data_IF_584452019563
#
_entry.id   IF_584452019563
#
_cell.length_a   1.000
_cell.length_b   1.000
_cell.length_c   1.000
_cell.angle_alpha   90.00
_cell.angle_beta   90.00
_cell.angle_gamma   90.00
#
_symmetry.space_group_name_H-M   'P 1'
#
loop_
_entity.id
_entity.type
_entity.pdbx_description
1 polymer ?
#
# COMPACT_ATOMS: atom_id res chain seq x y z
N UNK A 1 13.78 11.83 -34.90
CA UNK A 1 14.70 12.06 -33.77
C UNK A 1 13.70 12.73 -32.95
N UNK A 2 12.43 11.96 -32.87
CA UNK A 2 11.33 12.16 -31.78
C UNK A 2 12.09 11.62 -30.29
N UNK A 3 12.62 12.93 -29.64
CA UNK A 3 12.89 12.18 -28.14
C UNK A 3 11.16 12.33 -26.93
N UNK A 4 11.26 11.18 -25.92
CA UNK A 4 11.04 11.36 -25.16
C UNK A 4 9.15 11.31 -25.00
N UNK A 5 8.56 10.61 -25.14
CA UNK A 5 7.17 10.06 -24.36
C UNK A 5 7.57 9.67 -23.18
N UNK A 6 7.57 10.46 -22.23
CA UNK A 6 7.64 9.95 -20.98
C UNK A 6 6.26 8.67 -20.22
N UNK A 7 6.72 7.91 -20.15
CA UNK A 7 5.64 6.62 -19.84
C UNK A 7 4.61 7.03 -18.37
N UNK A 8 3.86 7.90 -18.60
CA UNK A 8 3.48 7.50 -17.42
C UNK A 8 2.24 5.83 -17.39
N UNK A 9 2.80 5.12 -17.04
CA UNK A 9 1.82 3.71 -16.54
C UNK A 9 0.26 4.26 -16.12
N UNK A 10 -0.05 3.51 -16.64
CA UNK A 10 -1.79 3.97 -16.76
C UNK A 10 -2.72 3.46 -15.48
N UNK A 11 -2.18 4.57 -14.23
CA UNK A 11 -2.63 4.33 -13.14
C UNK A 11 -4.25 4.09 -12.82
N UNK A 12 -4.94 3.89 -13.95
CA UNK A 12 -6.67 4.15 -14.08
C UNK A 12 -6.63 2.55 -14.22
N UNK A 13 -5.62 1.02 -14.02
CA UNK A 13 -6.19 -0.22 -14.05
C UNK A 13 -5.66 -0.35 -12.49
N UNK A 14 -5.18 0.02 -11.50
CA UNK A 14 -4.86 -0.01 -10.13
C UNK A 14 -5.51 1.27 -9.15
N UNK A 15 -6.86 0.91 -8.51
CA UNK A 15 -7.80 1.85 -7.89
C UNK A 15 -6.82 2.60 -6.87
N UNK A 16 -6.22 1.55 -5.89
CA UNK A 16 -5.25 2.08 -4.74
C UNK A 16 -4.38 2.65 -5.12
N UNK A 17 -3.69 2.77 -6.44
CA UNK A 17 -2.78 3.84 -6.82
C UNK A 17 -3.35 5.74 -7.62
N UNK A 18 -4.59 5.53 -7.65
CA UNK A 18 -5.14 6.83 -8.01
C UNK A 18 -4.81 7.64 -7.18
N UNK A 19 -4.87 7.42 -6.35
CA UNK A 19 -5.17 8.44 -4.50
C UNK A 19 -3.99 8.19 -3.51
N UNK A 20 -3.26 7.28 -3.70
CA UNK A 20 -1.79 7.09 -3.04
C UNK A 20 -0.56 8.44 -2.91
N UNK A 21 -0.52 9.02 -1.67
CA UNK A 21 0.54 9.13 -1.71
C UNK A 21 1.95 8.86 -2.50
N UNK A 22 2.64 9.52 -3.12
CA UNK A 22 3.94 9.03 -3.50
C UNK A 22 4.86 9.97 -3.25
N UNK A 23 6.18 9.33 -3.02
CA UNK A 23 7.16 9.77 -2.80
C UNK A 23 8.37 9.42 -4.03
N UNK A 24 8.50 10.19 -4.90
CA UNK A 24 9.43 9.81 -6.08
C UNK A 24 11.21 10.15 -5.37
N UNK A 25 11.58 9.13 -5.83
CA UNK A 25 13.25 9.19 -6.09
C UNK A 25 14.05 10.65 -6.41
N UNK A 26 15.23 10.88 -6.23
CA UNK A 26 15.53 12.05 -6.58
C UNK A 26 16.67 11.47 -7.66
N UNK A 27 16.52 10.19 -8.08
CA UNK A 27 17.44 9.46 -9.31
C UNK A 27 16.40 8.54 -9.66
N UNK A 28 17.20 8.24 -11.18
CA UNK A 28 16.24 7.09 -11.82
C UNK A 28 15.54 6.03 -10.60
N UNK A 29 14.33 5.84 -10.32
CA UNK A 29 13.93 4.57 -9.48
C UNK A 29 13.66 3.19 -9.74
N UNK A 30 14.86 2.36 -9.31
CA UNK A 30 15.54 1.07 -9.55
C UNK A 30 14.84 -0.14 -8.09
N UNK A 31 14.06 0.49 -7.53
CA UNK A 31 13.33 -0.10 -5.96
C UNK A 31 12.06 0.79 -5.67
N UNK A 32 11.03 -0.21 -4.99
CA UNK A 32 9.90 0.22 -4.28
C UNK A 32 9.69 0.17 -2.97
N UNK A 33 9.23 1.06 -1.96
CA UNK A 33 8.48 0.34 -1.00
C UNK A 33 7.25 0.80 -0.97
N UNK A 34 6.30 -0.46 -0.81
CA UNK A 34 4.36 0.03 -0.27
C UNK A 34 4.66 -0.48 0.72
N UNK A 35 4.14 1.20 1.57
CA UNK A 35 4.00 1.47 2.67
C UNK A 35 2.31 1.56 3.22
N UNK A 36 2.20 0.34 3.98
CA UNK A 36 0.53 0.65 4.23
C UNK A 36 0.18 0.91 5.95
N UNK A 37 -0.81 1.60 5.96
CA UNK A 37 -1.06 3.00 7.17
C UNK A 37 -1.56 1.88 8.45
N UNK A 38 -1.62 2.25 9.67
CA UNK A 38 -2.61 1.62 10.87
C UNK A 38 -3.79 1.98 10.59
N UNK A 39 -5.11 1.43 11.17
CA UNK A 39 -6.36 1.93 11.30
C UNK A 39 -6.66 2.87 11.83
N UNK A 40 -7.43 3.59 10.59
CA UNK A 40 -7.91 4.96 11.07
C UNK A 40 -6.92 6.61 9.95
N UNK A 41 -5.92 5.79 10.07
CA UNK A 41 -5.00 6.86 9.47
C UNK A 41 -4.96 7.09 7.69
N UNK A 42 -4.02 8.04 7.25
CA UNK A 42 -4.06 7.89 5.93
C UNK A 42 -2.51 7.87 5.05
N UNK A 43 -2.39 7.40 4.20
CA UNK A 43 -1.23 7.31 4.01
C UNK A 43 -0.14 8.70 3.88
N UNK A 44 -0.74 9.94 3.99
CA UNK A 44 0.09 10.97 4.14
C UNK A 44 0.92 11.21 5.33
N UNK A 45 0.83 10.41 6.34
CA UNK A 45 1.31 10.86 7.87
C UNK A 45 2.89 9.75 7.98
N UNK A 46 2.72 8.41 7.25
CA UNK A 46 3.55 7.62 6.64
C UNK A 46 4.95 8.13 5.43
N UNK A 47 3.98 8.87 4.69
CA UNK A 47 4.69 9.62 3.54
C UNK A 47 5.68 10.59 4.02
N UNK A 48 5.28 11.82 5.08
CA UNK A 48 5.82 12.41 5.45
C UNK A 48 7.03 11.68 6.13
N UNK A 49 6.66 10.85 6.89
CA UNK A 49 7.54 9.95 7.89
C UNK A 49 9.02 9.59 6.72
N UNK A 50 8.59 8.40 5.95
CA UNK A 50 9.42 8.28 5.14
C UNK A 50 10.16 8.86 4.13
N UNK A 51 9.59 9.89 3.79
CA UNK A 51 10.62 11.40 3.47
C UNK A 51 11.73 11.49 4.14
N UNK A 52 11.88 11.65 5.33
CA UNK A 52 13.20 11.78 6.32
C UNK A 52 14.18 10.74 5.56
N UNK A 53 13.58 9.33 5.39
CA UNK A 53 15.01 8.67 5.22
C UNK A 53 15.29 8.05 3.65
N UNK A 54 14.56 8.31 2.97
CA UNK A 54 14.46 8.18 1.39
C UNK A 54 15.73 8.13 0.82
N UNK A 55 15.89 7.18 0.29
CA UNK A 55 16.95 7.38 -0.53
C UNK A 55 16.90 7.61 -1.84
N UNK A 56 17.70 8.00 -2.58
CA UNK A 56 17.69 8.27 -3.91
C UNK A 56 16.91 7.71 -5.16
N UNK A 57 16.75 6.20 -5.29
CA UNK A 57 16.73 5.51 -6.29
C UNK A 57 15.47 4.39 -5.90
N UNK A 58 14.42 4.79 -4.82
CA UNK A 58 13.69 4.78 -4.07
C UNK A 58 12.08 4.83 -4.33
N UNK A 59 11.22 4.85 -5.20
CA UNK A 59 9.91 5.04 -4.81
C UNK A 59 9.12 4.77 -3.50
N UNK A 60 8.42 5.93 -2.84
CA UNK A 60 7.88 5.24 -2.24
C UNK A 60 6.30 5.38 -1.99
N UNK A 61 5.66 4.88 -1.95
CA UNK A 61 3.93 4.67 -2.17
C UNK A 61 3.50 4.56 -1.03
N UNK A 62 2.23 5.15 -0.53
CA UNK A 62 1.55 5.26 1.03
C UNK A 62 -0.10 5.11 0.08
N UNK A 63 -0.45 4.25 -0.13
CA UNK A 63 -1.86 4.09 -0.41
C UNK A 63 -2.77 4.41 0.83
N UNK A 64 -3.75 5.02 0.20
CA UNK A 64 -5.31 5.22 1.23
C UNK A 64 -5.78 3.70 1.27
N UNK A 65 -6.34 3.70 2.84
CA UNK A 65 -7.35 2.28 2.64
C UNK A 65 -8.34 2.78 2.57
N UNK A 66 -9.67 2.21 1.85
CA UNK A 66 -11.06 2.67 1.70
C UNK A 66 -11.41 2.78 2.82
N UNK A 67 -12.55 3.59 2.86
CA UNK A 67 -13.09 4.01 4.06
C UNK A 67 -14.77 2.75 4.05
N UNK A 68 -14.21 2.55 5.44
CA UNK A 68 -15.64 0.75 5.62
C UNK A 68 -16.15 1.01 7.13
N UNK A 69 -17.02 0.14 7.51
CA UNK A 69 -17.21 -0.08 8.85
C UNK A 69 -16.16 -0.75 9.51
N UNK A 70 -16.06 -0.71 10.32
CA UNK A 70 -15.11 -1.08 11.51
C UNK A 70 -16.04 -1.82 12.41
N UNK A 71 -16.30 -3.26 12.84
CA UNK A 71 -16.73 -4.03 13.74
C UNK A 71 -16.31 -3.76 15.31
N UNK A 72 -14.89 -3.49 15.68
CA UNK A 72 -14.48 -3.62 16.65
C UNK A 72 -14.88 -1.97 16.95
N UNK A 73 -15.04 -1.71 16.32
CA UNK A 73 -15.38 0.49 16.44
C UNK A 73 -16.58 0.92 16.32
N UNK A 74 -17.68 -0.43 17.23
CA UNK A 74 -19.59 -0.30 16.49
C UNK A 74 -19.96 0.49 15.36
N UNK A 75 -18.90 -0.46 14.02
CA UNK A 75 -19.59 -0.57 13.12
C UNK A 75 -19.20 1.14 12.16
N UNK A 76 -18.23 1.86 12.78
CA UNK A 76 -17.75 3.58 12.64
C UNK A 76 -17.28 3.41 11.45
N UNK A 77 -17.66 4.41 9.71
CA UNK A 77 -17.04 4.35 8.77
C UNK A 77 -15.78 5.24 8.98
N UNK A 78 -14.28 4.58 8.78
CA UNK A 78 -13.00 5.14 9.19
C UNK A 78 -12.39 4.07 7.89
N UNK A 79 -11.17 4.40 7.90
CA UNK A 79 -9.95 4.23 6.63
C UNK A 79 -9.43 2.75 7.30
N UNK A 80 -9.49 1.78 7.06
CA UNK A 80 -9.55 0.60 7.25
C UNK A 80 -9.09 -0.55 5.87
N UNK A 81 -8.33 -1.82 5.89
CA UNK A 81 -7.87 -2.29 4.88
C UNK A 81 -8.75 -3.58 4.78
N UNK A 82 -9.55 -4.25 5.86
CA UNK A 82 -10.14 -5.11 6.38
C UNK A 82 -10.96 -4.73 7.49
N UNK A 83 -12.41 -5.64 7.58
CA UNK A 83 -12.99 -5.73 9.24
C UNK A 83 -12.29 -6.00 10.06
N UNK A 84 -12.34 -5.32 11.38
CA UNK A 84 -11.10 -5.81 12.34
C UNK A 84 -12.54 -5.85 13.47
N UNK A 85 -12.72 -7.39 14.12
CA UNK A 85 -13.59 -7.70 14.40
C UNK A 85 -13.04 -7.69 16.53
N UNK A 86 -11.51 -7.83 16.78
CA UNK A 86 -10.58 -8.56 18.18
C UNK A 86 -9.60 -7.36 17.34
N UNK A 87 -9.03 -7.74 19.23
CA UNK A 87 -7.71 -7.73 19.46
C UNK A 87 -6.85 -8.84 20.29
N UNK A 88 -7.57 -10.05 20.48
CA UNK A 88 -6.65 -10.96 20.56
C UNK A 88 -6.49 -11.87 19.91
N UNK A 89 -5.63 -13.04 19.83
CA UNK A 89 -5.68 -14.09 18.51
C UNK A 89 -6.62 -14.78 18.55
N UNK A 90 -7.39 -15.34 19.07
CA UNK A 90 -8.47 -15.94 19.26
C UNK A 90 -10.10 -15.09 18.76
N UNK A 91 -9.61 -13.97 18.67
CA UNK A 91 -10.67 -12.87 17.34
C UNK A 91 -10.69 -13.91 16.83
N UNK A 92 -12.29 -13.62 16.00
CA UNK A 92 -12.56 -13.63 14.14
C UNK A 92 -11.80 -12.98 13.15
N UNK A 93 -11.65 -13.19 12.24
CA UNK A 93 -10.92 -12.75 11.57
C UNK A 93 -11.79 -12.09 10.44
N UNK A 94 -11.93 -10.91 9.52
CA UNK A 94 -12.36 -11.36 8.26
C UNK A 94 -11.48 -12.14 7.38
N UNK A 95 -11.60 -13.14 7.01
CA UNK A 95 -10.36 -13.76 5.64
C UNK A 95 -10.83 -12.96 4.69
N UNK A 96 -12.13 -13.12 4.26
CA UNK A 96 -12.54 -12.49 3.05
C UNK A 96 -12.28 -10.91 2.65
N UNK A 97 -12.16 -10.21 3.72
CA UNK A 97 -11.46 -8.81 3.28
C UNK A 97 -10.01 -8.77 3.55
N UNK A 98 -9.55 -9.34 4.42
CA UNK A 98 -8.16 -9.78 4.44
C UNK A 98 -7.92 -10.41 2.94
N UNK A 99 -8.39 -11.22 2.23
CA UNK A 99 -7.92 -11.74 1.28
C UNK A 99 -8.19 -10.58 0.00
N UNK A 100 -9.17 -10.28 -0.28
CA UNK A 100 -9.62 -9.30 -0.88
C UNK A 100 -8.30 -7.73 -1.15
N UNK A 101 -8.18 -7.58 0.17
CA UNK A 101 -7.08 -6.56 0.50
C UNK A 101 -5.63 -7.06 0.27
N UNK A 102 -5.31 -7.98 0.17
CA UNK A 102 -4.31 -8.85 -0.51
C UNK A 102 -4.47 -8.61 -2.03
N UNK A 103 -4.98 -8.92 -2.92
CA UNK A 103 -5.13 -9.30 -3.76
C UNK A 103 -5.00 -7.66 -4.10
N UNK A 104 -5.47 -6.82 -3.90
CA UNK A 104 -5.57 -5.09 -4.10
C UNK A 104 -4.03 -5.12 -4.28
N UNK A 105 -3.03 -4.90 -2.81
CA UNK A 105 -1.61 -4.63 -2.79
C UNK A 105 -0.99 -5.59 -3.49
N UNK A 106 -1.13 -6.83 -3.88
CA UNK A 106 -0.70 -7.55 -5.29
C UNK A 106 -0.76 -6.96 -6.12
N UNK A 107 -1.98 -6.70 -6.77
CA UNK A 107 -1.86 -5.61 -7.97
C UNK A 107 -1.12 -4.36 -8.18
N UNK A 108 -1.03 -3.49 -6.92
CA UNK A 108 -0.02 -2.65 -6.83
C UNK A 108 1.36 -3.31 -7.54
N UNK A 109 1.82 -4.16 -6.83
CA UNK A 109 3.19 -4.93 -6.79
C UNK A 109 3.37 -5.41 -8.37
N UNK A 110 2.42 -5.80 -9.08
CA UNK A 110 2.55 -6.55 -10.50
C UNK A 110 2.60 -5.13 -11.08
N UNK A 111 1.78 -4.02 -11.05
CA UNK A 111 1.97 -2.53 -11.95
C UNK A 111 3.49 -2.15 -11.37
N UNK A 112 3.92 -2.25 -10.42
CA UNK A 112 5.40 -1.38 -10.41
C UNK A 112 6.57 -2.40 -10.97
N UNK A 113 6.31 -4.17 -10.88
CA UNK A 113 7.08 -4.96 -11.75
C UNK A 113 6.70 -4.48 -13.36
N UNK A 114 5.43 -3.91 -13.79
CA UNK A 114 4.75 -4.01 -15.39
C UNK A 114 6.11 -3.12 -15.77
N UNK A 115 5.76 -1.63 -14.95
CA UNK A 115 6.51 -0.76 -15.08
C UNK A 115 8.69 -0.54 -14.47
N UNK A 116 9.03 -1.62 -14.40
CA UNK A 116 10.27 -1.91 -14.54
C UNK A 116 11.24 -2.09 -13.26
N UNK A 117 10.27 -1.96 -12.22
CA UNK A 117 10.78 -2.81 -10.91
C UNK A 117 10.48 -3.79 -10.58
N UNK A 118 11.92 -4.79 -10.61
CA UNK A 118 11.90 -6.52 -10.55
C UNK A 118 11.27 -6.67 -8.72
N UNK A 119 10.82 -7.52 -8.31
CA UNK A 119 9.65 -7.34 -7.19
C UNK A 119 10.92 -8.33 -6.44
N UNK A 120 12.10 -8.50 -6.70
CA UNK A 120 13.21 -8.70 -5.31
C UNK A 120 14.07 -6.86 -5.00
N UNK A 121 13.30 -6.05 -5.69
CA UNK A 121 13.39 -4.54 -5.34
C UNK A 121 12.39 -4.08 -4.64
N UNK A 122 11.13 -4.93 -4.52
CA UNK A 122 10.01 -4.12 -3.59
C UNK A 122 9.74 -4.67 -2.53
N UNK A 123 9.76 -3.53 -1.29
CA UNK A 123 9.93 -3.95 0.14
C UNK A 123 8.23 -3.53 -0.18
N UNK A 124 7.37 -4.40 0.59
CA UNK A 124 5.79 -4.44 1.33
C UNK A 124 6.02 -4.32 3.30
N UNK A 125 5.54 -2.84 3.51
CA UNK A 125 5.84 -2.95 4.67
C UNK A 125 4.81 -1.90 5.30
N UNK A 126 4.31 -2.04 6.20
CA UNK A 126 3.16 -1.43 7.37
C UNK A 126 3.40 -1.12 8.53
N UNK A 127 2.36 -0.81 9.37
CA UNK A 127 2.08 -0.52 10.68
C UNK A 127 0.83 -1.33 10.76
N UNK A 128 0.73 -1.89 12.29
CA UNK A 128 -0.34 -2.58 13.03
C UNK A 128 -1.17 -2.96 12.21
N UNK A 129 -2.69 -2.46 11.45
CA UNK A 129 -3.65 -3.06 10.73
C UNK A 129 -2.88 -3.41 9.00
N UNK A 130 -2.04 -2.44 8.66
CA UNK A 130 -0.90 -2.04 7.36
C UNK A 130 0.01 -3.51 7.40
N UNK A 131 0.48 -3.27 8.58
CA UNK A 131 1.79 -4.43 8.63
C UNK A 131 1.47 -5.47 8.94
N UNK A 132 0.20 -6.42 9.36
CA UNK A 132 -0.43 -7.54 9.19
C UNK A 132 -0.98 -7.53 8.17
N UNK A 133 -1.65 -7.23 7.39
CA UNK A 133 -1.27 -6.79 5.79
C UNK A 133 -0.75 -7.09 5.17
N UNK A 134 0.23 -6.18 5.12
CA UNK A 134 1.74 -6.47 4.51
C UNK A 134 2.31 -8.19 4.81
N UNK A 135 2.40 -8.10 5.78
CA UNK A 135 2.68 -10.15 5.96
C UNK A 135 1.60 -11.08 5.58
N UNK A 136 0.54 -11.06 5.53
CA UNK A 136 -0.06 -11.36 4.66
C UNK A 136 0.01 -11.83 3.49
N UNK A 137 0.05 -10.56 2.65
CA UNK A 137 0.22 -10.51 1.33
C UNK A 137 1.52 -10.79 0.66
N UNK A 138 2.53 -10.89 1.76
CA UNK A 138 3.76 -10.97 1.10
C UNK A 138 3.88 -12.57 1.43
N UNK A 139 3.03 -13.40 1.87
CA UNK A 139 3.35 -14.74 2.40
C UNK A 139 2.58 -16.04 1.71
N UNK A 140 1.39 -15.41 1.37
CA UNK A 140 0.29 -16.15 0.74
C UNK A 140 0.21 -15.04 -0.58
#
# INVERSE_FOLDING_TARGET
>A
CELYSCMCGNNMSVPLLADAVTISGTERETAAVIFLHGLGDTGHSWADALSSIRLPYVKYICPHAPRIPVTLNMKMVMPSWFDLMGLSPDAPEDENGIKKAAENIKAVIDHEVKNGIPANRIILAGFSQGGALSLYTALT
#
